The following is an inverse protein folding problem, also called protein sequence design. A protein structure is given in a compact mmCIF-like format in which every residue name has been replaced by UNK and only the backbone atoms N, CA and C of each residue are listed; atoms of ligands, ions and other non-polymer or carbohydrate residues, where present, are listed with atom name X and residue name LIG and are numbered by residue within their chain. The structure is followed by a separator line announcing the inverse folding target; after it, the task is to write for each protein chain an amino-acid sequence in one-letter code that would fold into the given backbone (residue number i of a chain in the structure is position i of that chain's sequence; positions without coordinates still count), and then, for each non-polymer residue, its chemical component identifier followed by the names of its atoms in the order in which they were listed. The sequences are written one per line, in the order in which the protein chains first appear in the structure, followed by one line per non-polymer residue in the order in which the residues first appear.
data_IF_331966057091
#
_entry.id   IF_331966057091
#
_cell.length_a   1.000
_cell.length_b   1.000
_cell.length_c   1.000
_cell.angle_alpha   90.00
_cell.angle_beta   90.00
_cell.angle_gamma   90.00
#
_symmetry.space_group_name_H-M   'P 1'
#
loop_
_entity.id
_entity.type
_entity.pdbx_description
1 polymer ?
#
# COMPACT_ATOMS: atom_id res chain seq x y z
N UNK A 1 5.07 -27.09 -2.40
CA UNK A 1 3.68 -27.82 -2.45
C UNK A 1 2.64 -26.83 -3.51
N UNK A 2 1.90 -27.14 -4.65
CA UNK A 2 1.25 -26.49 -4.97
C UNK A 2 -0.30 -26.70 -5.01
N UNK A 3 -0.63 -25.63 -4.26
CA UNK A 3 -1.97 -25.14 -3.33
C UNK A 3 -2.98 -24.84 -4.26
N UNK A 4 -3.83 -26.03 -4.29
CA UNK A 4 -4.89 -25.76 -5.24
C UNK A 4 -6.03 -24.63 -4.93
N UNK A 5 -5.78 -23.50 -5.21
CA UNK A 5 -6.86 -22.50 -5.03
C UNK A 5 -8.10 -23.13 -4.96
N UNK A 6 -8.81 -22.62 -4.28
CA UNK A 6 -10.48 -22.30 -4.34
C UNK A 6 -11.02 -21.79 -5.40
N UNK A 7 -12.34 -21.77 -5.27
CA UNK A 7 -13.71 -21.16 -6.26
C UNK A 7 -13.32 -19.67 -5.82
N UNK A 8 -13.84 -18.87 -4.86
CA UNK A 8 -13.48 -17.43 -4.60
C UNK A 8 -11.91 -17.48 -4.41
N UNK A 9 -10.90 -17.96 -4.72
CA UNK A 9 -9.81 -17.67 -4.46
C UNK A 9 -9.55 -17.76 -5.81
N UNK A 10 -9.63 -18.25 -6.94
CA UNK A 10 -9.86 -18.35 -8.64
C UNK A 10 -10.71 -17.16 -8.79
N UNK A 11 -11.93 -16.69 -8.45
CA UNK A 11 -12.22 -15.35 -8.83
C UNK A 11 -11.85 -14.83 -8.62
N UNK A 12 -11.29 -14.09 -7.47
CA UNK A 12 -10.10 -13.35 -6.74
C UNK A 12 -9.00 -12.86 -7.45
N UNK A 13 -8.51 -13.79 -8.14
CA UNK A 13 -7.02 -14.14 -8.84
C UNK A 13 -7.68 -13.37 -10.28
N UNK A 14 -8.60 -14.04 -11.11
CA UNK A 14 -9.43 -13.72 -12.39
C UNK A 14 -9.82 -11.73 -12.16
N UNK A 15 -10.22 -11.30 -11.01
CA UNK A 15 -11.05 -10.27 -11.23
C UNK A 15 -9.82 -8.71 -10.78
N UNK A 16 -8.55 -9.41 -9.83
CA UNK A 16 -7.68 -8.44 -10.23
C UNK A 16 -6.82 -8.38 -11.14
N UNK A 17 -6.69 -8.94 -12.39
CA UNK A 17 -6.52 -9.34 -13.68
C UNK A 17 -7.37 -8.46 -14.30
N UNK A 18 -8.61 -7.56 -14.44
CA UNK A 18 -9.37 -7.26 -15.38
C UNK A 18 -10.14 -8.60 -15.86
N UNK A 19 -10.18 -9.62 -16.14
CA UNK A 19 -10.98 -10.50 -16.37
C UNK A 19 -12.24 -10.61 -16.24
N UNK A 20 -13.18 -10.70 -17.20
CA UNK A 20 -14.62 -11.45 -17.06
C UNK A 20 -14.27 -12.82 -16.84
N UNK A 21 -15.33 -13.59 -16.13
CA UNK A 21 -15.51 -15.14 -16.43
C UNK A 21 -15.69 -15.60 -17.79
N UNK A 22 -16.56 -14.97 -19.01
CA UNK A 22 -15.79 -15.44 -20.08
C UNK A 22 -14.58 -14.97 -20.87
N UNK A 23 -13.91 -13.77 -20.34
CA UNK A 23 -12.08 -13.72 -20.84
C UNK A 23 -11.56 -14.69 -20.58
N UNK A 24 -11.53 -15.43 -19.39
CA UNK A 24 -10.80 -16.18 -18.21
C UNK A 24 -11.53 -17.78 -19.46
N UNK A 25 -12.87 -17.84 -19.94
CA UNK A 25 -12.69 -19.06 -20.27
C UNK A 25 -12.15 -19.23 -21.72
N UNK A 26 -12.98 -18.26 -22.30
CA UNK A 26 -12.22 -17.98 -23.59
C UNK A 26 -10.97 -18.13 -23.56
N UNK A 27 -9.81 -17.91 -23.13
CA UNK A 27 -8.33 -17.54 -22.75
C UNK A 27 -7.70 -19.17 -22.33
N UNK A 28 -8.75 -19.73 -21.96
CA UNK A 28 -8.21 -21.12 -20.95
C UNK A 28 -9.11 -22.27 -21.57
N UNK A 29 -9.86 -21.59 -22.92
CA UNK A 29 -10.54 -23.06 -23.81
C UNK A 29 -11.74 -23.48 -23.36
N UNK A 30 -12.30 -22.86 -22.13
CA UNK A 30 -13.34 -23.52 -21.70
C UNK A 30 -14.70 -22.93 -21.37
N UNK A 31 -15.70 -23.37 -21.19
CA UNK A 31 -17.01 -22.49 -21.24
C UNK A 31 -16.76 -21.91 -19.86
N UNK A 32 -17.68 -20.87 -20.37
CA UNK A 32 -18.06 -19.88 -19.16
C UNK A 32 -18.44 -20.27 -18.14
N UNK A 33 -19.76 -21.10 -18.13
CA UNK A 33 -20.84 -21.99 -17.17
C UNK A 33 -19.68 -22.45 -16.23
N UNK A 34 -18.20 -23.07 -17.08
CA UNK A 34 -17.66 -23.80 -16.06
C UNK A 34 -17.35 -23.33 -15.21
N UNK A 35 -16.23 -21.88 -15.47
CA UNK A 35 -15.50 -21.50 -14.85
C UNK A 35 -16.58 -20.47 -13.84
N UNK A 36 -17.75 -20.19 -14.24
CA UNK A 36 -18.79 -20.02 -12.53
C UNK A 36 -18.92 -20.89 -11.95
N UNK A 37 -19.35 -22.04 -12.45
CA UNK A 37 -19.46 -23.04 -11.69
C UNK A 37 -18.03 -23.27 -10.56
N UNK A 38 -17.30 -23.61 -10.95
CA UNK A 38 -16.32 -23.26 -10.17
C UNK A 38 -15.47 -22.45 -9.20
N UNK A 39 -15.84 -21.08 -9.60
CA UNK A 39 -15.83 -19.86 -8.85
C UNK A 39 -16.91 -20.30 -7.76
N UNK A 40 -17.99 -20.44 -7.81
CA UNK A 40 -18.81 -20.49 -7.00
C UNK A 40 -18.64 -22.02 -6.05
N UNK A 41 -18.01 -22.68 -6.39
CA UNK A 41 -17.39 -24.11 -5.22
C UNK A 41 -18.19 -25.51 -5.83
N UNK A 42 -19.03 -25.21 -7.01
CA UNK A 42 -20.42 -25.89 -6.96
C UNK A 42 -19.91 -27.21 -8.09
N UNK A 43 -18.40 -27.51 -8.41
CA UNK A 43 -18.06 -27.97 -8.95
C UNK A 43 -16.28 -28.07 -8.91
N UNK A 44 -15.98 -29.33 -9.04
CA UNK A 44 -14.86 -29.53 -9.31
C UNK A 44 -14.10 -30.01 -10.66
N UNK A 45 -13.50 -29.02 -10.84
CA UNK A 45 -13.21 -29.52 -12.08
C UNK A 45 -12.19 -30.07 -12.39
N UNK A 46 -11.80 -30.99 -13.62
CA UNK A 46 -10.53 -31.64 -13.88
C UNK A 46 -9.20 -31.11 -13.98
N UNK A 47 -8.08 -31.54 -13.01
CA UNK A 47 -6.78 -31.17 -13.03
C UNK A 47 -6.13 -30.18 -14.16
N UNK A 48 -6.42 -31.19 -15.20
CA UNK A 48 -6.18 -30.73 -16.57
C UNK A 48 -6.90 -28.57 -16.85
N UNK A 49 -8.14 -28.83 -16.55
CA UNK A 49 -8.81 -27.69 -16.95
C UNK A 49 -8.43 -26.71 -15.76
N UNK A 50 -8.31 -27.07 -14.90
CA UNK A 50 -7.90 -25.97 -13.78
C UNK A 50 -5.85 -25.72 -13.79
N UNK A 51 -5.55 -26.55 -14.70
CA UNK A 51 -4.34 -25.88 -15.26
C UNK A 51 -4.39 -24.97 -16.17
N UNK A 52 -5.22 -25.15 -16.87
CA UNK A 52 -5.14 -23.91 -17.96
C UNK A 52 -5.98 -22.64 -17.56
N UNK A 53 -6.95 -22.97 -16.56
CA UNK A 53 -7.10 -21.85 -16.04
C UNK A 53 -5.81 -21.14 -15.41
N UNK A 54 -5.22 -21.57 -14.54
CA UNK A 54 -4.00 -20.74 -14.12
C UNK A 54 -3.35 -20.81 -14.45
N UNK A 55 -3.02 -21.55 -15.61
CA UNK A 55 -1.89 -20.63 -16.56
C UNK A 55 -2.08 -19.80 -17.36
N UNK A 56 -3.51 -19.12 -17.63
CA UNK A 56 -3.75 -18.01 -17.89
C UNK A 56 -4.11 -16.55 -17.02
N UNK A 57 -4.10 -17.16 -15.45
CA UNK A 57 -4.29 -16.08 -14.64
C UNK A 57 -2.89 -16.12 -14.12
N UNK A 58 -1.81 -16.83 -14.52
CA UNK A 58 -0.46 -16.51 -14.36
C UNK A 58 0.08 -15.88 -15.07
N UNK A 59 -0.46 -15.83 -16.74
CA UNK A 59 0.19 -15.29 -17.84
C UNK A 59 0.04 -13.50 -17.86
N UNK A 60 -0.95 -13.32 -16.86
CA UNK A 60 -1.78 -11.72 -17.03
C UNK A 60 -1.00 -11.03 -15.40
N UNK A 61 -0.32 -10.09 -15.73
CA UNK A 61 -0.47 -9.30 -14.69
C UNK A 61 -1.21 -9.03 -13.98
N UNK A 62 -0.95 -8.68 -12.58
CA UNK A 62 -2.27 -8.62 -11.42
C UNK A 62 -1.95 -6.68 -11.65
N UNK A 63 -2.86 -6.19 -11.68
CA UNK A 63 -3.45 -4.26 -11.60
C UNK A 63 -3.63 -4.57 -10.17
N UNK A 64 -2.68 -3.53 -9.72
CA UNK A 64 -2.58 -3.07 -8.10
C UNK A 64 -2.46 -2.26 -8.15
N UNK A 65 -3.33 -1.70 -7.64
CA UNK A 65 -3.34 -0.23 -6.52
C UNK A 65 -3.41 0.03 -5.34
N UNK A 66 -3.43 1.13 -5.21
CA UNK A 66 -2.90 1.69 -3.95
C UNK A 66 -3.17 1.07 -2.72
N UNK A 67 -4.81 0.75 -2.40
CA UNK A 67 -5.39 0.26 -1.69
C UNK A 67 -5.11 -1.03 -1.59
N UNK A 68 -4.36 -1.93 -2.40
CA UNK A 68 -4.29 -3.46 -2.18
C UNK A 68 -2.45 -3.49 -1.19
N UNK A 69 -1.76 -2.08 -1.17
CA UNK A 69 -0.34 -2.05 -0.83
C UNK A 69 -0.21 -1.03 0.56
N UNK A 70 -1.22 -0.20 0.81
CA UNK A 70 -1.35 0.74 1.59
C UNK A 70 -1.70 0.38 3.35
N UNK A 71 -0.96 0.55 4.46
CA UNK A 71 -1.00 0.41 5.50
C UNK A 71 -2.32 1.51 6.28
N UNK A 72 -3.22 0.81 7.16
CA UNK A 72 -3.76 1.74 8.19
C UNK A 72 -3.88 0.60 9.16
N UNK A 73 -4.63 1.66 10.47
CA UNK A 73 -4.24 3.20 10.56
C UNK A 73 -3.24 3.98 10.17
N UNK A 74 -3.46 4.97 9.35
CA UNK A 74 -2.31 5.88 9.11
C UNK A 74 -1.54 6.04 10.72
N UNK A 75 -0.40 5.81 11.38
CA UNK A 75 0.56 6.54 12.57
C UNK A 75 0.84 7.89 11.92
N UNK A 76 0.60 8.99 12.78
CA UNK A 76 0.31 10.31 12.60
C UNK A 76 0.55 11.15 13.65
N UNK A 77 0.64 12.70 14.34
CA UNK A 77 0.88 13.32 15.51
C UNK A 77 -0.51 14.43 14.76
N UNK A 78 -0.59 15.07 15.71
CA UNK A 78 -1.42 16.18 15.80
C UNK A 78 -0.40 17.45 15.50
N UNK A 79 -0.69 18.44 14.81
CA UNK A 79 0.27 20.06 14.37
C UNK A 79 -0.01 20.65 16.00
N UNK A 80 -0.27 20.44 16.89
CA UNK A 80 -0.69 21.40 17.96
C UNK A 80 0.29 20.61 18.84
N UNK A 81 0.41 19.18 18.69
CA UNK A 81 1.60 18.32 19.73
C UNK A 81 3.03 18.68 20.05
N UNK A 82 3.30 18.20 21.04
CA UNK A 82 4.80 18.69 21.11
C UNK A 82 5.81 17.29 20.61
N UNK A 83 7.14 17.69 20.18
CA UNK A 83 7.85 17.14 19.55
C UNK A 83 8.22 16.36 20.03
N UNK A 84 8.24 16.09 21.64
CA UNK A 84 8.13 14.86 22.22
C UNK A 84 7.18 13.80 22.20
N UNK A 85 6.18 13.89 21.93
CA UNK A 85 5.08 13.01 21.63
C UNK A 85 5.78 12.38 20.09
N UNK A 86 5.66 12.87 19.15
CA UNK A 86 6.20 12.96 17.91
C UNK A 86 7.35 11.64 18.23
N UNK A 87 8.55 11.87 18.75
CA UNK A 87 9.44 11.14 18.95
C UNK A 87 9.29 9.53 20.06
N UNK A 88 8.30 9.94 20.90
CA UNK A 88 7.26 8.77 21.20
C UNK A 88 6.81 7.93 20.92
N UNK A 89 6.08 8.19 19.80
CA UNK A 89 5.51 7.72 18.58
C UNK A 89 6.29 6.69 17.73
N UNK A 90 7.21 7.72 17.29
CA UNK A 90 8.54 7.05 16.71
C UNK A 90 9.30 5.91 16.99
N UNK A 91 9.41 5.80 18.32
CA UNK A 91 10.09 5.06 19.20
C UNK A 91 9.23 4.35 19.19
N UNK A 92 7.66 4.01 19.49
CA UNK A 92 7.31 2.39 19.68
C UNK A 92 6.67 2.15 18.43
N UNK A 93 7.03 2.63 17.24
CA UNK A 93 6.37 2.07 16.35
C UNK A 93 7.40 1.80 15.30
N UNK A 94 8.57 2.12 15.88
CA UNK A 94 9.91 1.71 14.77
C UNK A 94 9.85 2.83 13.38
N UNK A 95 9.41 4.36 13.24
CA UNK A 95 8.94 4.73 12.41
C UNK A 95 10.23 6.35 12.28
N UNK A 96 10.63 6.79 11.03
CA UNK A 96 11.92 7.70 11.30
C UNK A 96 11.16 9.06 10.74
N UNK A 97 9.72 8.59 10.73
CA UNK A 97 8.87 10.28 10.36
C UNK A 97 7.50 9.35 10.13
N UNK A 98 6.67 10.74 10.52
CA UNK A 98 5.01 11.00 10.70
C UNK A 98 4.29 11.77 9.95
N UNK A 99 3.38 11.74 9.37
CA UNK A 99 2.35 12.07 8.63
C UNK A 99 2.02 13.21 9.87
N UNK A 100 1.65 14.66 9.52
CA UNK A 100 1.49 15.42 10.63
C UNK A 100 -0.22 16.54 10.24
N UNK A 101 -1.37 15.95 11.32
CA UNK A 101 -2.32 16.68 11.29
C UNK A 101 -2.67 17.55 11.49
N UNK A 102 -3.65 18.75 10.88
CA UNK A 102 -4.64 19.87 11.30
C UNK A 102 -6.22 19.38 11.21
N UNK A 103 -6.86 19.41 12.20
CA UNK A 103 -8.15 19.03 12.36
C UNK A 103 -8.22 17.85 11.46
N UNK A 104 -7.64 16.62 11.52
CA UNK A 104 -7.90 15.73 10.80
C UNK A 104 -6.96 15.64 9.30
N UNK A 105 -6.67 16.35 8.69
CA UNK A 105 -5.93 16.61 7.40
C UNK A 105 -4.83 16.98 7.55
N UNK A 106 -3.87 16.08 6.38
CA UNK A 106 -2.51 16.12 6.48
C UNK A 106 -2.08 17.61 6.29
N UNK A 107 -1.20 17.95 6.80
CA UNK A 107 -0.53 19.54 6.50
C UNK A 107 1.07 19.28 6.19
N UNK A 108 1.56 18.33 6.46
CA UNK A 108 3.09 17.97 5.72
C UNK A 108 3.69 16.66 7.07
N UNK A 109 4.83 16.72 7.17
CA UNK A 109 5.47 15.58 7.68
C UNK A 109 6.84 15.98 8.91
N UNK A 110 6.76 15.22 9.83
CA UNK A 110 8.05 15.35 10.63
C UNK A 110 9.03 14.27 10.87
N UNK A 111 10.45 14.36 10.33
CA UNK A 111 11.24 13.75 10.00
C UNK A 111 12.34 13.56 11.70
N UNK A 112 12.71 12.72 12.13
CA UNK A 112 13.97 12.15 12.83
C UNK A 112 15.20 13.07 12.57
N UNK A 113 15.50 13.10 11.51
CA UNK A 113 17.01 14.19 10.56
C UNK A 113 16.34 15.44 11.08
N UNK A 114 15.39 15.99 10.78
CA UNK A 114 15.32 17.85 11.18
C UNK A 114 15.00 17.77 12.79
N UNK A 115 14.65 16.62 13.37
CA UNK A 115 14.28 16.93 14.80
C UNK A 115 15.90 17.09 15.31
N UNK A 116 16.63 15.98 14.97
CA UNK A 116 18.11 15.76 15.42
C UNK A 116 18.68 16.87 14.81
N UNK A 117 18.49 17.86 13.51
CA UNK A 117 18.93 19.03 13.19
C UNK A 117 18.74 19.79 14.13
N UNK A 118 17.96 20.09 14.39
CA UNK A 118 17.30 21.54 15.32
C UNK A 118 17.68 21.30 16.72
N UNK A 119 18.33 19.73 17.62
CA UNK A 119 19.13 19.52 18.59
C UNK A 119 20.47 19.70 18.31
N UNK A 120 20.92 19.50 17.65
CA UNK A 120 22.49 19.73 17.26
C UNK A 120 22.95 21.73 17.35
N UNK A 121 21.51 22.20 16.75
CA UNK A 121 21.45 23.54 16.48
C UNK A 121 21.28 24.40 18.01
N UNK A 122 20.67 23.29 18.79
CA UNK A 122 20.50 24.36 20.10
C UNK A 122 20.70 23.00 21.66
N UNK A 123 22.02 22.59 20.79
CA UNK A 123 22.56 22.11 22.24
C UNK A 123 22.74 22.59 23.83
N UNK A 124 22.84 23.87 23.63
CA UNK A 124 22.66 24.57 25.12
C UNK A 124 21.08 24.52 26.07
N UNK A 125 20.18 24.14 24.82
CA UNK A 125 19.15 24.24 25.24
C UNK A 125 17.75 22.85 24.57
N UNK A 126 18.54 21.93 24.52
CA UNK A 126 17.75 20.96 23.86
C UNK A 126 16.30 20.73 24.17
N UNK A 127 15.85 21.02 25.40
CA UNK A 127 14.78 20.86 26.15
C UNK A 127 13.69 21.23 25.43
N UNK A 128 14.30 22.68 24.92
CA UNK A 128 13.24 23.66 24.27
C UNK A 128 12.63 23.21 23.00
N UNK A 129 13.59 22.18 22.05
CA UNK A 129 13.26 21.45 21.31
C UNK A 129 11.94 20.79 21.17
N UNK A 130 12.20 19.30 22.23
CA UNK A 130 11.09 18.77 22.61
C UNK A 130 9.56 19.13 23.05
N UNK A 131 9.66 20.40 23.58
CA UNK A 131 9.02 21.08 24.10
C UNK A 131 8.03 22.12 23.24
N UNK A 132 8.60 22.53 21.79
CA UNK A 132 8.24 23.16 20.81
C UNK A 132 7.30 22.16 19.95
N UNK A 133 6.31 22.86 19.46
CA UNK A 133 4.96 22.37 18.64
C UNK A 133 5.67 21.71 17.31
N UNK A 134 4.84 20.30 17.25
CA UNK A 134 5.32 19.42 15.75
C UNK A 134 5.41 20.60 14.89
N UNK A 135 3.86 21.64 14.67
CA UNK A 135 3.68 22.12 13.68
C UNK A 135 5.23 23.11 13.22
N UNK A 136 6.04 23.37 14.57
CA UNK A 136 7.23 24.53 13.87
C UNK A 136 8.62 23.65 13.55
N UNK A 137 8.14 22.29 13.09
CA UNK A 137 9.41 21.55 12.60
C UNK A 137 8.88 20.84 11.31
N UNK A 138 7.82 20.89 10.92
CA UNK A 138 7.00 20.12 9.72
C UNK A 138 7.94 20.46 8.50
N UNK A 139 8.63 19.53 7.87
CA UNK A 139 9.46 19.20 6.35
C UNK A 139 9.20 19.05 5.07
N UNK A 140 8.53 17.73 5.17
CA UNK A 140 7.89 17.19 4.09
C UNK A 140 6.25 17.78 3.61
N UNK A 141 6.29 17.69 2.14
CA UNK A 141 4.78 17.06 1.93
C UNK A 141 4.62 16.05 1.06
N UNK A 142 3.46 15.13 2.25
CA UNK A 142 3.63 13.60 1.57
C UNK A 142 2.34 14.06 -0.20
N UNK A 143 2.44 13.45 -1.22
CA UNK A 143 1.52 13.26 -1.94
C UNK A 143 0.43 12.47 -2.03
N UNK A 144 -0.31 13.44 -2.28
CA UNK A 144 -1.84 12.70 -2.33
C UNK A 144 -2.51 11.85 -3.03
N UNK A 145 -2.64 10.84 -2.98
CA UNK A 145 -3.01 9.63 -4.03
C UNK A 145 -4.75 9.23 -3.56
N UNK A 146 -4.85 8.56 -4.33
CA UNK A 146 -6.14 8.38 -4.06
C UNK A 146 -6.52 6.57 -3.96
N UNK A 147 -7.64 6.04 -2.98
CA UNK A 147 -7.14 4.50 -3.29
C UNK A 147 -6.78 3.45 -4.72
N UNK A 148 -7.77 3.98 -5.92
CA UNK A 148 -7.40 3.28 -7.38
C UNK A 148 -6.17 3.85 -7.95
N UNK A 149 -4.90 4.97 -7.34
CA UNK A 149 -4.18 4.82 -8.08
C UNK A 149 -3.02 3.63 -8.41
N UNK A 150 -2.55 4.32 -9.50
CA UNK A 150 -1.87 2.75 -9.89
C UNK A 150 -0.48 2.58 -9.13
N UNK A 151 -0.03 1.06 -8.77
CA UNK A 151 1.21 0.88 -8.52
C UNK A 151 2.51 1.67 -9.48
N UNK A 152 2.61 1.71 -10.65
CA UNK A 152 2.75 2.38 -11.49
C UNK A 152 3.62 4.02 -10.97
N UNK A 153 2.71 4.61 -10.90
CA UNK A 153 2.23 6.15 -10.41
C UNK A 153 2.76 6.21 -8.65
N UNK A 154 2.42 5.09 -8.54
CA UNK A 154 2.70 5.94 -6.83
C UNK A 154 4.59 5.32 -6.67
N UNK A 155 5.02 4.34 -7.31
CA UNK A 155 6.20 4.01 -7.58
C UNK A 155 7.11 5.26 -8.34
N UNK A 156 6.39 5.96 -9.06
CA UNK A 156 7.43 7.24 -9.77
C UNK A 156 7.24 8.06 -8.87
N UNK A 157 6.33 8.63 -8.09
CA UNK A 157 5.92 9.50 -7.01
C UNK A 157 7.15 9.04 -5.72
N UNK A 158 7.40 7.94 -5.38
CA UNK A 158 8.65 7.48 -4.04
C UNK A 158 9.72 7.47 -5.11
N UNK A 159 10.15 7.39 -6.19
CA UNK A 159 11.13 7.43 -6.88
C UNK A 159 11.60 8.98 -7.03
N UNK A 160 10.77 10.02 -7.18
CA UNK A 160 11.47 11.53 -6.86
C UNK A 160 11.97 12.05 -5.62
N UNK A 161 11.45 10.76 -4.83
CA UNK A 161 12.79 10.98 -3.13
C UNK A 161 11.31 11.61 -2.32
N UNK A 162 10.21 11.05 -2.74
CA UNK A 162 9.10 11.39 -1.64
C UNK A 162 9.66 10.28 -0.65
N UNK A 163 9.26 10.26 0.94
CA UNK A 163 9.67 9.10 1.79
C UNK A 163 8.12 8.25 2.16
N UNK A 164 7.19 9.06 1.88
CA UNK A 164 5.73 8.14 1.74
C UNK A 164 4.96 8.82 0.91
N UNK A 165 3.69 7.89 0.32
CA UNK A 165 2.51 9.09 -0.29
C UNK A 165 1.23 8.80 0.83
N UNK A 166 0.33 9.60 1.01
CA UNK A 166 -1.04 9.22 1.80
C UNK A 166 -2.16 9.00 0.66
N UNK A 167 -3.08 8.10 1.21
CA UNK A 167 -3.98 7.64 0.50
C UNK A 167 -5.30 8.75 1.39
N UNK A 168 -5.70 9.47 0.43
CA UNK A 168 -7.43 9.99 0.59
C UNK A 168 -8.07 9.93 -0.03
N UNK A 169 -9.57 9.58 0.47
CA UNK A 169 -10.88 9.22 -0.08
C UNK A 169 -11.90 9.96 0.69
N UNK A 170 -12.50 11.07 -0.25
CA UNK A 170 -13.61 11.74 -0.23
C UNK A 170 -13.59 12.70 1.51
N UNK A 171 -12.16 13.18 1.30
CA UNK A 171 -11.09 14.26 2.07
C UNK A 171 -10.75 13.38 3.52
N UNK A 172 -11.19 12.20 4.22
CA UNK A 172 -10.70 11.14 4.41
C UNK A 172 -9.53 10.48 4.78
N UNK A 173 -8.06 10.44 5.49
CA UNK A 173 -7.29 9.97 5.20
C UNK A 173 -7.56 8.35 5.39
N UNK A 174 -6.97 7.40 4.69
CA UNK A 174 -7.20 5.84 4.37
C UNK A 174 -6.20 5.36 4.71
N UNK A 175 -5.07 5.39 4.21
CA UNK A 175 -4.08 4.81 4.84
C UNK A 175 -2.84 5.69 4.30
N UNK A 176 -1.59 5.05 4.32
CA UNK A 176 0.37 4.92 3.67
C UNK A 176 0.96 4.28 2.91
N UNK A 177 1.46 5.20 1.83
CA UNK A 177 2.00 4.19 0.97
C UNK A 177 3.65 4.41 1.26
N UNK A 178 4.95 3.09 1.55
CA UNK A 178 6.02 3.56 1.80
C UNK A 178 6.70 2.71 0.30
N UNK A 179 8.35 2.80 0.07
CA UNK A 179 8.78 2.60 -0.53
C UNK A 179 8.97 0.95 -0.70
N UNK A 180 9.03 0.29 0.72
CA UNK A 180 9.26 -1.38 1.07
C UNK A 180 7.71 -1.61 0.43
N UNK A 181 6.86 -1.37 0.91
CA UNK A 181 5.22 -1.75 0.17
C UNK A 181 5.24 -1.74 -1.37
N UNK A 182 5.73 -0.85 -2.14
CA UNK A 182 6.16 -0.67 -3.47
C UNK A 182 7.19 -1.83 -3.76
N UNK A 183 8.17 -2.00 -3.03
CA UNK A 183 9.11 -3.17 -3.84
C UNK A 183 8.52 -4.53 -3.74
N UNK A 184 7.24 -4.70 -2.70
CA UNK A 184 7.11 -5.93 -1.84
C UNK A 184 6.02 -6.17 -3.35
N UNK A 185 5.10 -4.90 -3.45
CA UNK A 185 4.11 -5.35 -4.21
C UNK A 185 4.88 -5.96 -6.13
N UNK A 186 5.75 -5.48 -6.41
CA UNK A 186 6.50 -5.74 -7.75
C UNK A 186 6.88 -7.10 -7.28
N UNK A 187 7.53 -7.89 -6.05
CA UNK A 187 8.09 -9.04 -5.95
C UNK A 187 6.62 -9.91 -6.02
N UNK A 188 5.47 -9.50 -5.96
CA UNK A 188 4.34 -10.10 -6.03
C UNK A 188 3.85 -10.36 -7.12
N UNK A 189 3.95 -9.10 -7.97
CA UNK A 189 3.64 -9.13 -9.23
C UNK A 189 4.24 -10.18 -10.20
N UNK A 190 5.51 -10.03 -10.09
CA UNK A 190 6.55 -10.35 -10.60
C UNK A 190 6.88 -12.29 -10.56
N UNK A 191 6.38 -12.85 -9.46
CA UNK A 191 6.50 -14.20 -8.65
C UNK A 191 5.47 -15.35 -9.53
N UNK A 192 4.59 -14.92 -10.24
CA UNK A 192 3.73 -15.43 -11.22
C UNK A 192 4.13 -15.83 -12.74
N UNK A 193 5.60 -14.88 -12.64
CA UNK A 193 6.33 -15.47 -14.24
C UNK A 193 7.21 -16.41 -14.14
N UNK A 194 7.76 -17.23 -13.10
CA UNK A 194 9.02 -18.56 -12.68
C UNK A 194 8.86 -19.31 -12.30
N UNK A 195 7.00 -19.94 -12.66
CA UNK A 195 6.61 -21.19 -12.33
C UNK A 195 5.73 -21.74 -13.06
#
# INVERSE_FOLDING_TARGET
MSLIPKGDELRTLRTRRGLTQSELARLAGVSQGLVARVEAGTVDPRVSTLERILKVLNSIPVNIVTSDIMSSPVISVDFHEKVRTAVEIMRRRDVSQLPVLLKGRPVGGIEEEKILKKLVANLSSPEKVYESKVGDLISSVYPLVSPKTSLEEVADLLSRGHAAILVMEEGTLKGIVTKIDVIMAYKLKHEGKNS
#
